data_IF_233539817229
#
_entry.id   IF_233539817229
#
_cell.length_a   1.000
_cell.length_b   1.000
_cell.length_c   1.000
_cell.angle_alpha   90.00
_cell.angle_beta   90.00
_cell.angle_gamma   90.00
#
_symmetry.space_group_name_H-M   'P 1'
#
loop_
_entity.id
_entity.type
_entity.pdbx_description
1 polymer ?
#
# COMPACT_ATOMS: atom_id res chain seq x y z
N UNK A 1 -7.86 2.62 -12.16
CA UNK A 1 -6.39 2.49 -12.59
C UNK A 1 -6.00 1.34 -13.44
N UNK A 2 -5.58 1.10 -14.40
CA UNK A 2 -5.45 -0.08 -15.16
C UNK A 2 -4.51 -0.69 -14.19
N UNK A 3 -4.72 -1.58 -14.03
CA UNK A 3 -3.23 -2.29 -13.69
C UNK A 3 -2.94 -2.90 -14.48
N UNK A 4 -1.17 -2.57 -14.98
CA UNK A 4 -0.90 -3.27 -15.99
C UNK A 4 -0.25 -4.52 -15.40
N UNK A 5 -0.90 -5.56 -15.86
CA UNK A 5 -0.37 -7.38 -16.05
C UNK A 5 0.90 -7.28 -16.48
N UNK A 6 2.13 -7.16 -15.54
CA UNK A 6 3.40 -7.88 -15.66
C UNK A 6 3.40 -9.10 -16.22
N UNK A 7 3.34 -9.21 -17.17
CA UNK A 7 3.59 -11.00 -17.01
C UNK A 7 4.90 -11.35 -17.63
N UNK A 8 5.74 -12.10 -17.11
CA UNK A 8 7.51 -11.93 -17.03
C UNK A 8 7.78 -13.24 -18.01
N UNK A 9 7.94 -12.50 -19.12
CA UNK A 9 8.30 -13.61 -20.42
C UNK A 9 9.64 -13.41 -20.32
N UNK A 10 10.50 -14.56 -19.85
CA UNK A 10 11.52 -14.98 -19.81
C UNK A 10 12.29 -15.46 -21.45
N UNK A 11 12.39 -14.88 -22.83
CA UNK A 11 13.09 -15.51 -23.48
C UNK A 11 13.91 -16.40 -23.55
N UNK A 12 13.58 -18.32 -24.13
CA UNK A 12 15.03 -18.82 -24.44
C UNK A 12 14.10 -19.60 -25.14
N UNK A 13 15.10 -19.78 -26.32
CA UNK A 13 15.17 -20.47 -27.63
C UNK A 13 15.86 -21.42 -27.73
N UNK A 14 15.60 -22.92 -28.22
CA UNK A 14 15.69 -24.00 -28.52
C UNK A 14 15.78 -24.84 -27.55
N UNK A 15 15.28 -25.99 -28.44
CA UNK A 15 15.62 -27.72 -27.99
C UNK A 15 14.58 -28.72 -27.61
N UNK A 16 14.02 -29.22 -28.35
CA UNK A 16 13.11 -30.56 -28.50
C UNK A 16 11.69 -30.76 -27.96
N UNK A 17 10.99 -31.50 -28.80
CA UNK A 17 9.51 -31.25 -29.03
C UNK A 17 9.25 -31.32 -27.93
N UNK A 18 9.48 -32.21 -26.73
CA UNK A 18 8.87 -31.99 -25.35
C UNK A 18 9.19 -30.47 -24.56
N UNK A 19 9.95 -29.95 -24.52
CA UNK A 19 9.95 -28.65 -24.44
C UNK A 19 9.15 -27.66 -24.88
N UNK A 20 8.71 -27.84 -26.71
CA UNK A 20 7.59 -26.77 -26.87
C UNK A 20 6.26 -27.36 -26.24
N UNK A 21 6.04 -28.73 -26.13
CA UNK A 21 4.10 -28.72 -25.39
C UNK A 21 4.40 -27.92 -24.04
N UNK A 22 5.50 -27.75 -23.07
CA UNK A 22 5.34 -26.78 -21.72
C UNK A 22 5.30 -25.61 -22.24
N UNK A 23 5.91 -24.98 -23.57
CA UNK A 23 6.10 -23.33 -23.40
C UNK A 23 4.82 -23.15 -24.77
N UNK A 24 4.09 -24.35 -25.37
CA UNK A 24 2.78 -23.72 -25.85
C UNK A 24 1.88 -24.05 -24.69
N UNK A 25 1.45 -24.25 -23.42
CA UNK A 25 0.37 -24.32 -22.29
C UNK A 25 0.98 -23.18 -21.75
N UNK A 26 2.21 -22.56 -21.50
CA UNK A 26 2.26 -21.56 -20.69
C UNK A 26 2.13 -20.17 -21.82
N UNK A 27 2.07 -20.35 -22.80
CA UNK A 27 1.77 -19.51 -23.80
C UNK A 27 0.24 -18.97 -24.02
N UNK A 28 -0.52 -20.10 -24.13
CA UNK A 28 -1.85 -20.35 -23.89
C UNK A 28 -2.37 -19.65 -23.05
N UNK A 29 -2.08 -19.86 -21.43
CA UNK A 29 -2.61 -19.74 -20.16
C UNK A 29 -2.30 -17.90 -20.27
N UNK A 30 -1.40 -17.89 -20.85
CA UNK A 30 -0.71 -16.24 -20.83
C UNK A 30 -1.71 -15.09 -21.30
N UNK A 31 -1.47 -16.12 -22.89
CA UNK A 31 -2.76 -15.30 -23.77
C UNK A 31 -4.33 -15.13 -23.40
N UNK A 32 -4.60 -16.50 -22.28
CA UNK A 32 -6.24 -16.66 -21.92
C UNK A 32 -6.24 -15.54 -20.93
N UNK A 33 -5.16 -15.99 -20.29
CA UNK A 33 -5.41 -14.33 -18.90
C UNK A 33 -5.47 -12.76 -19.24
N UNK A 34 -4.60 -12.61 -20.47
CA UNK A 34 -4.51 -11.08 -21.08
C UNK A 34 -5.90 -10.95 -21.37
N UNK A 35 -6.80 -11.89 -22.57
CA UNK A 35 -7.88 -12.29 -22.54
C UNK A 35 -8.94 -11.91 -21.63
N UNK A 36 -9.13 -11.78 -20.12
CA UNK A 36 -9.21 -12.25 -18.76
C UNK A 36 -10.47 -13.25 -18.94
N UNK A 37 -10.17 -14.79 -19.86
CA UNK A 37 -10.26 -15.83 -20.06
C UNK A 37 -9.55 -16.56 -18.80
N UNK A 38 -10.03 -16.69 -17.47
CA UNK A 38 -9.35 -16.85 -15.91
C UNK A 38 -9.16 -18.69 -15.73
N UNK A 39 -10.43 -19.02 -16.27
CA UNK A 39 -10.67 -20.20 -16.04
C UNK A 39 -9.41 -21.28 -17.39
N UNK A 40 -9.59 -20.70 -18.23
CA UNK A 40 -9.02 -21.54 -19.78
C UNK A 40 -7.30 -21.12 -19.31
N UNK A 41 -7.03 -20.03 -18.53
CA UNK A 41 -5.93 -19.58 -18.21
C UNK A 41 -5.49 -20.46 -17.13
N UNK A 42 -5.98 -20.81 -16.39
CA UNK A 42 -5.36 -21.09 -15.19
C UNK A 42 -5.92 -23.24 -15.68
N UNK A 43 -6.06 -23.33 -16.54
CA UNK A 43 -6.48 -24.91 -16.74
C UNK A 43 -5.18 -25.19 -17.73
N UNK A 44 -4.91 -24.28 -18.53
CA UNK A 44 -3.73 -24.08 -19.57
C UNK A 44 -2.63 -24.10 -18.70
N UNK A 45 -2.06 -23.69 -17.77
CA UNK A 45 -0.94 -23.64 -16.51
C UNK A 45 -1.18 -24.84 -15.87
N UNK A 46 -2.52 -25.60 -15.63
CA UNK A 46 -2.72 -26.56 -15.10
C UNK A 46 -1.85 -27.91 -15.78
N UNK A 47 -2.50 -27.74 -16.77
CA UNK A 47 -1.90 -28.69 -18.04
C UNK A 47 -0.07 -28.80 -17.93
N UNK A 48 0.66 -27.57 -17.91
CA UNK A 48 1.76 -27.36 -18.39
C UNK A 48 2.31 -28.32 -16.76
N UNK A 49 1.83 -28.14 -15.72
CA UNK A 49 2.18 -28.17 -14.42
C UNK A 49 2.30 -29.78 -14.41
N UNK A 50 1.07 -30.46 -15.01
CA UNK A 50 0.97 -31.90 -14.79
C UNK A 50 1.96 -33.07 -15.94
N UNK A 51 2.23 -31.99 -16.98
CA UNK A 51 3.45 -32.45 -17.89
C UNK A 51 4.75 -32.76 -18.08
N UNK A 52 5.57 -31.46 -17.12
CA UNK A 52 6.33 -32.00 -16.47
C UNK A 52 6.39 -30.79 -14.96
N UNK A 53 5.80 -32.17 -14.20
CA UNK A 53 5.64 -31.84 -12.59
C UNK A 53 7.44 -31.73 -12.14
N UNK A 54 8.45 -31.76 -12.45
CA UNK A 54 9.63 -31.71 -11.49
C UNK A 54 10.83 -30.62 -12.29
N UNK A 55 9.81 -29.77 -13.09
CA UNK A 55 10.08 -28.70 -14.21
C UNK A 55 10.55 -27.32 -12.58
N UNK A 56 11.99 -26.66 -12.42
CA UNK A 56 11.70 -25.72 -12.31
C UNK A 56 10.82 -24.21 -12.31
N UNK A 57 10.93 -24.11 -13.73
CA UNK A 57 9.76 -23.00 -14.46
C UNK A 57 8.37 -22.96 -13.50
N UNK A 58 8.40 -24.47 -13.33
CA UNK A 58 6.55 -24.61 -12.39
C UNK A 58 6.36 -23.44 -11.41
N UNK A 59 7.69 -23.24 -11.03
CA UNK A 59 7.29 -21.80 -10.10
C UNK A 59 6.42 -20.83 -10.52
N UNK A 60 6.95 -20.36 -11.82
CA UNK A 60 6.10 -19.22 -12.33
C UNK A 60 4.48 -19.67 -13.08
N UNK A 61 4.96 -20.69 -13.10
CA UNK A 61 3.38 -21.50 -13.59
C UNK A 61 2.49 -21.34 -12.44
N UNK A 62 2.65 -21.79 -10.97
CA UNK A 62 1.94 -21.34 -9.77
C UNK A 62 1.96 -20.28 -9.47
N UNK A 63 2.23 -19.08 -10.05
CA UNK A 63 2.87 -17.96 -9.64
C UNK A 63 1.44 -17.10 -10.53
N UNK A 64 1.65 -17.54 -11.46
CA UNK A 64 0.76 -17.04 -12.34
C UNK A 64 -0.76 -17.56 -12.28
N UNK A 65 -1.48 -18.69 -12.03
CA UNK A 65 -2.28 -19.38 -11.49
C UNK A 65 -2.67 -18.27 -9.91
N UNK A 66 -1.85 -18.32 -9.44
CA UNK A 66 -2.34 -17.18 -7.79
C UNK A 66 -2.74 -15.74 -8.32
N UNK A 67 -1.92 -15.40 -9.10
CA UNK A 67 -2.25 -13.62 -9.46
C UNK A 67 -3.65 -13.95 -10.50
N UNK A 68 -4.02 -14.96 -10.64
CA UNK A 68 -5.09 -15.23 -11.42
C UNK A 68 -6.94 -15.30 -10.78
N UNK A 69 -5.95 -15.81 -9.68
CA UNK A 69 -6.93 -16.33 -8.15
C UNK A 69 -7.25 -15.22 -7.83
N UNK A 70 -6.31 -13.94 -7.41
CA UNK A 70 -6.34 -12.89 -6.65
C UNK A 70 -7.20 -11.88 -7.25
N UNK A 71 -6.94 -11.65 -8.72
CA UNK A 71 -8.10 -11.14 -9.86
C UNK A 71 -9.76 -11.76 -9.64
N UNK A 72 -9.39 -12.81 -9.90
CA UNK A 72 -11.06 -13.58 -9.29
C UNK A 72 -11.62 -13.39 -7.72
N UNK A 73 -10.70 -12.73 -6.74
CA UNK A 73 -11.33 -12.91 -5.81
C UNK A 73 -10.88 -13.86 -4.97
N UNK A 74 -10.28 -15.08 -5.12
CA UNK A 74 -10.31 -16.18 -4.95
C UNK A 74 -8.86 -16.11 -3.69
N UNK A 75 -8.48 -15.10 -2.57
CA UNK A 75 -7.50 -14.80 -2.20
C UNK A 75 -7.22 -16.28 -1.47
N UNK A 76 -7.94 -17.03 -0.65
CA UNK A 76 -6.98 -18.60 -0.17
C UNK A 76 -6.77 -19.23 -0.91
N UNK A 77 -6.93 -19.23 -2.53
CA UNK A 77 -6.08 -20.28 -3.18
C UNK A 77 -4.77 -19.73 -3.74
N UNK A 78 -5.13 -18.30 -3.91
CA UNK A 78 -3.95 -17.40 -4.38
C UNK A 78 -2.94 -17.85 -3.77
N UNK A 79 -3.04 -18.14 -2.01
CA UNK A 79 -2.08 -18.26 -0.93
C UNK A 79 -1.54 -19.22 -0.93
N UNK A 80 -2.49 -20.26 -1.47
CA UNK A 80 -1.47 -21.83 -1.81
C UNK A 80 -1.27 -21.98 -2.77
N UNK A 81 -1.64 -21.70 -4.07
CA UNK A 81 -0.84 -21.52 -5.16
C UNK A 81 0.56 -20.33 -5.51
N UNK A 82 0.77 -19.71 -4.18
CA UNK A 82 2.29 -19.17 -4.29
C UNK A 82 2.94 -19.61 -2.99
N UNK A 83 2.34 -20.70 -1.95
CA UNK A 83 3.01 -21.66 -1.10
C UNK A 83 3.54 -22.72 -2.25
N UNK A 84 2.92 -23.23 -3.21
CA UNK A 84 3.30 -24.05 -4.03
C UNK A 84 4.65 -23.52 -5.17
N UNK A 85 4.41 -22.14 -5.28
CA UNK A 85 5.65 -21.31 -6.30
C UNK A 85 6.76 -21.65 -5.13
N UNK A 86 6.26 -21.01 -4.43
CA UNK A 86 7.32 -20.89 -3.09
C UNK A 86 8.69 -22.23 -2.71
N UNK A 87 7.81 -23.43 -2.87
CA UNK A 87 8.08 -24.42 -2.04
C UNK A 87 9.15 -25.02 -3.41
N UNK A 88 9.00 -24.30 -4.33
CA UNK A 88 10.16 -24.79 -6.07
C UNK A 88 11.22 -23.70 -6.00
N UNK A 89 10.82 -22.55 -5.57
CA UNK A 89 11.68 -21.57 -6.05
C UNK A 89 11.27 -20.24 -4.49
N UNK A 90 12.05 -20.41 -3.06
CA UNK A 90 11.83 -20.33 -2.21
C UNK A 90 12.70 -18.90 -2.38
N UNK A 91 12.95 -18.58 -2.74
CA UNK A 91 13.67 -17.25 -2.40
C UNK A 91 13.71 -15.95 -3.66
N UNK A 92 12.30 -16.70 -4.77
CA UNK A 92 12.13 -16.30 -5.57
C UNK A 92 11.49 -14.24 -5.80
N UNK A 93 12.28 -13.28 -5.57
CA UNK A 93 11.78 -12.15 -4.92
C UNK A 93 10.33 -11.63 -5.48
N UNK A 94 10.10 -11.64 -6.52
CA UNK A 94 8.80 -11.01 -7.46
C UNK A 94 7.61 -12.17 -6.31
N UNK A 95 7.90 -13.20 -6.52
CA UNK A 95 6.92 -14.71 -5.65
C UNK A 95 6.65 -14.29 -4.11
N UNK A 96 7.75 -13.57 -3.64
CA UNK A 96 7.43 -13.36 -2.44
C UNK A 96 7.18 -11.72 -2.30
N UNK A 97 7.16 -11.09 -3.08
CA UNK A 97 6.40 -9.90 -3.13
C UNK A 97 5.04 -10.09 -3.42
N UNK A 98 4.78 -11.01 -4.60
CA UNK A 98 3.20 -10.78 -4.20
C UNK A 98 2.36 -11.60 -2.99
N UNK A 99 3.22 -12.72 -2.69
CA UNK A 99 2.64 -13.22 -1.36
C UNK A 99 2.33 -12.29 -0.22
N UNK A 100 3.13 -11.56 -0.17
CA UNK A 100 3.65 -10.90 1.28
C UNK A 100 2.57 -9.37 0.60
N UNK A 101 2.51 -9.07 -0.48
CA UNK A 101 1.29 -8.00 -1.00
C UNK A 101 -0.32 -8.24 -0.57
N UNK A 102 -0.15 -9.75 -0.55
CA UNK A 102 -1.81 -10.35 -0.94
C UNK A 102 -1.83 -10.56 0.76
N UNK A 103 -0.68 -11.00 1.54
CA UNK A 103 -0.72 -11.24 3.35
C UNK A 103 -1.27 -9.56 3.80
N UNK A 104 -1.15 -8.66 3.09
CA UNK A 104 -0.96 -7.61 3.97
C UNK A 104 -2.79 -7.11 3.15
N UNK A 105 -2.97 -7.35 1.68
CA UNK A 105 -4.08 -6.84 1.99
C UNK A 105 -5.19 -7.97 2.72
N UNK A 106 -4.81 -9.09 3.38
CA UNK A 106 -5.66 -9.70 4.01
C UNK A 106 -5.47 -9.38 5.69
N UNK A 107 -4.99 -8.47 5.66
CA UNK A 107 -4.09 -7.87 7.42
C UNK A 107 -3.31 -8.88 7.97
N UNK A 108 -2.91 -10.10 7.40
CA UNK A 108 -1.85 -10.70 7.85
C UNK A 108 -0.47 -10.43 7.97
N UNK A 109 -0.23 -9.29 8.84
CA UNK A 109 1.12 -8.53 8.75
C UNK A 109 2.12 -9.61 9.05
N UNK A 110 2.24 -10.44 9.93
CA UNK A 110 3.41 -11.25 10.37
C UNK A 110 3.64 -12.35 8.97
N UNK A 111 2.58 -12.74 8.68
CA UNK A 111 3.39 -13.27 7.22
C UNK A 111 3.61 -12.39 6.14
N UNK A 112 3.15 -11.30 6.26
CA UNK A 112 3.60 -10.02 5.04
C UNK A 112 5.58 -10.28 5.26
N UNK A 113 5.49 -9.66 6.89
CA UNK A 113 6.66 -9.22 7.58
C UNK A 113 8.00 -10.04 7.01
N UNK A 114 7.55 -12.17 7.37
CA UNK A 114 8.39 -13.02 7.04
C UNK A 114 9.08 -12.61 5.65
N UNK A 115 8.11 -12.39 4.14
CA UNK A 115 8.09 -12.47 3.17
C UNK A 115 8.77 -11.57 2.49
N UNK A 116 8.42 -10.06 2.91
CA UNK A 116 9.62 -8.93 3.22
C UNK A 116 11.23 -9.34 3.78
N UNK A 117 10.89 -9.89 4.51
CA UNK A 117 12.38 -10.17 5.34
C UNK A 117 12.90 -10.97 4.29
N UNK A 118 13.03 -11.89 3.83
CA UNK A 118 13.18 -12.98 2.85
C UNK A 118 13.92 -11.99 1.78
N UNK A 119 13.34 -10.90 1.11
CA UNK A 119 13.23 -10.26 0.04
C UNK A 119 14.46 -9.68 0.74
N UNK A 120 14.55 -8.48 1.22
CA UNK A 120 15.75 -7.82 1.95
C UNK A 120 17.12 -9.11 2.59
N UNK A 121 17.27 -10.17 3.32
CA UNK A 121 18.06 -10.97 2.84
C UNK A 121 19.23 -11.48 1.97
N UNK A 122 18.04 -11.50 0.56
CA UNK A 122 18.53 -11.74 -0.73
C UNK A 122 19.17 -10.83 -1.50
N UNK A 123 18.28 -9.65 -1.55
CA UNK A 123 17.77 -8.55 -2.41
C UNK A 123 18.14 -7.16 -0.96
N UNK A 124 19.00 -6.94 -0.18
CA UNK A 124 19.53 -5.91 0.60
C UNK A 124 18.72 -4.54 0.21
N UNK A 125 19.12 -4.36 -1.17
CA UNK A 125 18.53 -2.98 -1.60
C UNK A 125 17.03 -3.13 -2.18
N UNK A 126 16.90 -4.06 -1.85
CA UNK A 126 14.71 -3.94 -2.64
C UNK A 126 14.23 -2.85 -1.66
N UNK A 127 14.07 -1.42 -2.16
CA UNK A 127 13.12 -0.98 -1.44
C UNK A 127 11.95 -0.86 -1.69
N UNK A 128 10.99 -1.63 -1.93
CA UNK A 128 9.41 -1.72 -2.04
C UNK A 128 9.81 -2.64 -0.69
N UNK A 129 10.54 -3.92 -0.83
CA UNK A 129 10.29 -4.76 0.89
C UNK A 129 10.98 -3.82 1.90
N UNK A 130 11.68 -2.76 2.25
CA UNK A 130 12.08 -1.98 2.81
C UNK A 130 10.90 -0.77 3.43
N UNK A 131 10.22 -0.50 2.42
CA UNK A 131 9.11 0.29 2.71
C UNK A 131 8.02 -0.25 3.36
N UNK A 132 7.82 -1.49 2.52
CA UNK A 132 6.59 -2.22 3.49
C UNK A 132 6.71 -3.02 4.65
N UNK A 133 7.97 -3.36 4.60
CA UNK A 133 8.74 -3.52 6.18
C UNK A 133 8.52 -2.79 7.00
N UNK A 134 9.20 -1.58 7.06
CA UNK A 134 9.00 -0.58 7.80
C UNK A 134 7.64 -0.20 8.21
N UNK A 135 6.71 -0.15 7.38
CA UNK A 135 5.16 0.49 7.53
C UNK A 135 4.55 -0.68 8.56
N UNK A 136 4.88 -2.03 8.35
CA UNK A 136 4.42 -3.25 9.28
C UNK A 136 5.47 -3.37 10.50
N UNK A 137 6.56 -2.66 10.78
CA UNK A 137 7.37 -1.87 12.16
C UNK A 137 6.70 -1.03 12.52
N UNK A 138 6.07 0.15 12.08
CA UNK A 138 4.99 1.29 12.28
C UNK A 138 3.97 0.39 12.83
N UNK A 139 3.40 0.48 12.16
CA UNK A 139 1.81 -0.66 12.95
C UNK A 139 2.16 -1.47 14.06
N UNK A 140 3.18 -2.24 13.82
CA UNK A 140 3.25 -3.03 15.50
C UNK A 140 3.89 -2.16 16.53
N UNK A 141 4.65 -0.42 16.08
CA UNK A 141 4.94 0.38 16.88
C UNK A 141 6.71 -0.42 17.39
N UNK A 142 6.95 -0.64 16.76
CA UNK A 142 8.60 -1.15 16.72
C UNK A 142 9.10 -0.06 15.88
N UNK A 143 9.40 1.07 16.12
CA UNK A 143 9.62 2.12 15.58
C UNK A 143 11.11 2.30 15.38
N UNK A 144 12.01 1.29 16.06
CA UNK A 144 13.77 0.87 15.94
C UNK A 144 13.83 0.38 14.72
N UNK A 145 13.06 -0.90 14.32
CA UNK A 145 13.09 -1.49 13.16
C UNK A 145 12.77 -1.02 11.64
N UNK A 146 11.20 0.08 12.30
CA UNK A 146 10.67 0.97 11.58
C UNK A 146 11.67 2.21 10.53
N UNK A 147 12.43 2.57 11.66
CA UNK A 147 13.73 3.45 11.33
C UNK A 147 14.97 3.07 10.57
N UNK A 148 14.95 2.01 11.19
CA UNK A 148 16.23 1.59 10.32
C UNK A 148 16.03 1.06 8.77
N UNK A 149 14.82 0.43 8.46
CA UNK A 149 14.45 0.32 7.21
C UNK A 149 14.05 1.55 6.30
N UNK A 150 13.51 2.26 6.72
CA UNK A 150 13.22 3.91 6.27
C UNK A 150 14.80 4.47 6.22
N UNK A 151 15.34 4.93 6.95
CA UNK A 151 16.93 5.47 6.87
C UNK A 151 17.57 4.60 5.58
N UNK A 152 17.85 3.32 5.72
CA UNK A 152 18.31 2.39 4.56
C UNK A 152 17.46 2.69 3.41
N UNK A 153 16.18 2.63 3.02
CA UNK A 153 16.04 2.97 2.03
C UNK A 153 16.15 4.66 1.39
N UNK A 154 16.55 5.68 2.33
CA UNK A 154 16.22 6.90 2.17
C UNK A 154 18.02 6.70 1.88
N UNK A 155 19.01 5.82 2.16
CA UNK A 155 20.20 6.13 1.90
C UNK A 155 20.77 5.28 0.34
N UNK A 156 19.18 4.71 -0.30
CA UNK A 156 19.39 4.36 -1.45
C UNK A 156 18.57 5.57 -2.48
N UNK A 157 17.27 5.97 -2.06
CA UNK A 157 16.56 7.02 -2.69
C UNK A 157 16.53 7.64 -1.49
N UNK A 158 17.40 8.95 -1.70
CA UNK A 158 17.07 10.03 -0.43
C UNK A 158 15.63 10.65 -0.90
N UNK A 159 15.13 11.04 -1.86
CA UNK A 159 13.85 11.96 -2.15
C UNK A 159 12.21 10.88 -2.38
N UNK A 160 12.57 9.81 -2.09
CA UNK A 160 11.32 8.93 -1.93
C UNK A 160 10.39 8.95 -0.84
N UNK A 161 9.79 9.69 -1.82
CA UNK A 161 8.09 10.22 -1.57
C UNK A 161 7.43 10.05 0.06
N UNK A 162 7.22 8.25 0.12
CA UNK A 162 6.48 8.05 0.77
C UNK A 162 7.41 7.10 2.16
N UNK A 163 8.59 7.02 2.16
CA UNK A 163 9.75 6.84 3.12
C UNK A 163 9.98 8.20 3.92
N UNK A 164 10.27 9.50 3.74
CA UNK A 164 10.07 10.89 3.80
C UNK A 164 8.70 10.84 5.05
N UNK A 165 7.82 10.95 4.17
CA UNK A 165 6.36 11.03 4.90
C UNK A 165 5.99 9.73 6.28
N UNK A 166 6.36 8.68 5.50
CA UNK A 166 7.09 7.78 6.35
C UNK A 166 7.75 8.18 8.63
N UNK A 167 8.60 8.50 8.07
CA UNK A 167 9.95 8.67 9.23
C UNK A 167 9.08 10.34 9.58
N UNK A 168 8.20 10.94 8.98
CA UNK A 168 7.54 12.12 10.25
C UNK A 168 6.91 11.42 10.53
N UNK A 169 5.47 10.80 9.92
CA UNK A 169 5.11 10.00 10.98
C UNK A 169 5.48 8.76 12.28
N UNK A 170 6.64 8.81 12.11
CA UNK A 170 7.71 7.67 12.72
C UNK A 170 7.95 9.24 13.76
N UNK A 171 8.30 10.15 13.82
CA UNK A 171 8.39 11.09 14.66
C UNK A 171 7.49 11.51 15.37
N UNK A 172 5.97 11.72 14.93
CA UNK A 172 4.97 11.71 15.43
C UNK A 172 4.89 10.69 16.70
N UNK A 173 5.01 9.52 16.11
CA UNK A 173 4.67 8.29 16.73
C UNK A 173 5.52 8.39 17.91
N UNK A 174 6.66 8.70 18.14
CA UNK A 174 7.86 8.70 18.88
C UNK A 174 7.56 9.85 19.92
N UNK A 175 6.58 10.72 19.69
CA UNK A 175 6.48 11.87 20.52
C UNK A 175 7.41 13.05 20.71
N UNK A 176 7.65 13.19 18.77
CA UNK A 176 8.69 14.27 18.52
C UNK A 176 7.77 15.67 17.39
N UNK A 177 7.03 15.84 18.10
CA UNK A 177 5.93 16.84 16.81
C UNK A 177 7.00 17.68 15.93
N UNK A 178 7.94 18.46 17.10
CA UNK A 178 8.55 19.51 15.98
C UNK A 178 9.62 18.70 15.04
N UNK A 179 10.16 17.87 15.03
CA UNK A 179 11.05 17.30 14.09
C UNK A 179 10.10 17.03 12.97
N UNK A 180 8.39 15.95 13.27
CA UNK A 180 7.81 16.06 12.12
C UNK A 180 7.06 17.06 11.47
N UNK A 181 6.87 18.06 12.24
CA UNK A 181 6.24 19.04 11.08
C UNK A 181 7.66 19.63 10.50
N UNK A 182 8.65 19.98 10.91
CA UNK A 182 9.89 20.22 9.67
C UNK A 182 9.43 19.08 8.95
N UNK A 183 9.79 18.00 8.77
CA UNK A 183 10.26 17.12 7.93
C UNK A 183 8.93 17.04 6.78
N UNK A 184 7.78 17.51 7.08
CA UNK A 184 6.31 17.96 6.81
C UNK A 184 6.45 19.15 6.32
N UNK A 185 7.26 20.10 6.59
CA UNK A 185 7.42 21.20 5.60
C UNK A 185 8.51 21.14 4.61
N UNK A 186 9.32 20.51 5.03
CA UNK A 186 10.38 20.57 3.62
C UNK A 186 9.50 19.55 2.35
N UNK A 187 8.53 18.92 3.05
CA UNK A 187 8.04 17.60 2.11
C UNK A 187 6.63 18.91 1.22
N UNK A 188 6.11 19.24 1.66
CA UNK A 188 5.50 20.81 1.33
C UNK A 188 6.20 21.67 0.60
N UNK A 189 7.28 21.67 0.56
CA UNK A 189 8.01 23.08 -0.01
C UNK A 189 8.03 22.24 -1.59
N UNK A 190 8.43 20.58 -1.47
CA UNK A 190 8.44 19.78 -2.64
C UNK A 190 7.48 19.32 -3.64
N UNK A 191 6.62 19.38 -3.07
CA UNK A 191 5.02 19.07 -3.36
C UNK A 191 4.01 19.89 -2.69
N UNK A 192 3.78 21.05 -3.10
CA UNK A 192 2.82 22.08 -3.00
C UNK A 192 1.47 21.92 -3.14
N UNK A 193 1.41 20.66 -4.34
CA UNK A 193 0.01 20.28 -4.46
C UNK A 193 -0.47 18.97 -3.69
N UNK A 194 0.29 18.61 -2.75
CA UNK A 194 0.12 17.55 -1.51
C UNK A 194 -1.29 18.16 -0.83
N UNK A 195 -2.68 17.55 -1.25
CA UNK A 195 -3.51 17.91 0.21
C UNK A 195 -3.16 16.82 1.69
N UNK A 196 -2.88 15.76 1.25
CA UNK A 196 -2.49 14.87 2.42
C UNK A 196 -1.25 15.39 3.30
N UNK A 197 0.01 16.03 3.03
CA UNK A 197 0.81 16.59 3.32
C UNK A 197 0.54 17.38 4.77
N UNK A 198 -0.30 18.65 4.09
CA UNK A 198 -1.10 19.51 5.14
C UNK A 198 -1.81 19.02 5.91
N UNK A 199 -2.69 17.90 5.53
CA UNK A 199 -3.64 17.17 6.79
C UNK A 199 -2.98 16.49 7.67
N UNK A 200 -1.84 15.84 7.28
CA UNK A 200 -1.10 15.12 8.33
C UNK A 200 -0.51 16.01 9.16
N UNK A 201 0.39 17.13 8.46
CA UNK A 201 1.09 18.36 9.46
C UNK A 201 0.26 19.01 10.36
N UNK A 202 -1.52 19.19 10.11
CA UNK A 202 -2.59 19.77 10.82
C UNK A 202 -3.12 18.80 12.18
N UNK A 203 -2.88 17.26 11.57
CA UNK A 203 -3.04 16.58 12.74
C UNK A 203 -1.77 16.51 13.97
N UNK A 204 -0.27 16.90 13.61
CA UNK A 204 0.41 16.66 14.60
C UNK A 204 0.50 17.83 15.24
N UNK A 205 0.28 19.05 14.27
CA UNK A 205 0.06 20.69 14.73
C UNK A 205 -1.39 20.78 16.15
N UNK A 206 -2.10 20.15 15.67
CA UNK A 206 -3.50 19.93 17.11
C UNK A 206 -3.32 19.36 17.80
N UNK A 207 -2.61 18.15 17.50
CA UNK A 207 -1.91 17.18 19.02
C UNK A 207 -1.26 18.32 19.87
N UNK A 208 -0.43 19.04 19.07
CA UNK A 208 1.01 19.85 19.58
C UNK A 208 0.12 20.78 20.37
N UNK A 209 -1.18 21.45 20.16
CA UNK A 209 -1.88 22.47 20.68
C UNK A 209 -1.73 23.46 19.78
N UNK A 210 -1.30 23.35 18.70
CA UNK A 210 -1.50 24.56 17.50
C UNK A 210 -2.14 24.69 16.58
N UNK A 211 -3.83 24.73 17.55
CA UNK A 211 -4.96 24.57 16.61
C UNK A 211 -5.18 25.31 14.89
N UNK A 212 -4.27 26.87 15.77
CA UNK A 212 -4.97 27.89 14.80
C UNK A 212 -3.97 27.34 13.49
N UNK A 213 -2.32 27.11 13.01
CA UNK A 213 -1.53 26.43 12.38
C UNK A 213 -2.32 25.59 11.82
N UNK A 214 -3.08 24.11 12.72
CA UNK A 214 -3.99 23.17 12.09
C UNK A 214 -4.68 23.36 11.50
N UNK A 215 -5.31 24.47 11.30
CA UNK A 215 -6.69 25.21 10.79
C UNK A 215 -6.39 25.79 9.38
N UNK A 216 -5.11 26.22 9.53
CA UNK A 216 -4.30 27.45 8.35
C UNK A 216 -4.55 25.50 7.49
N UNK A 217 -3.75 24.73 7.72
CA UNK A 217 -3.05 23.35 6.91
C UNK A 217 -4.49 23.39 6.36
N UNK A 218 -5.21 22.76 7.20
CA UNK A 218 -6.65 21.83 6.55
C UNK A 218 -7.32 22.90 6.10
N UNK A 219 -7.08 24.86 5.85
CA UNK A 219 -7.72 25.41 4.78
C UNK A 219 -7.03 25.14 3.00
N UNK A 220 -5.62 25.02 3.42
CA UNK A 220 -5.00 25.00 2.26
C UNK A 220 -5.15 22.75 1.56
N UNK A 221 -5.34 22.23 2.47
CA UNK A 221 -5.94 20.68 2.11
C UNK A 221 -7.04 20.81 1.43
N UNK A 222 -8.03 21.89 2.44
CA UNK A 222 -9.48 21.61 1.58
C UNK A 222 -9.69 22.17 0.01
N UNK A 223 -8.58 23.17 -0.12
CA UNK A 223 -8.61 23.89 -1.39
C UNK A 223 -8.40 23.27 -2.44
N UNK A 224 -7.38 22.54 -2.15
CA UNK A 224 -6.61 21.18 -2.73
C UNK A 224 -7.71 19.71 -3.21
N UNK A 225 -8.12 19.97 -2.45
CA UNK A 225 -9.22 18.58 -2.36
C UNK A 225 -10.87 18.74 -1.63
N UNK A 226 -11.12 19.72 -2.48
CA UNK A 226 -12.36 20.34 -1.88
C UNK A 226 -13.88 18.97 -1.13
N UNK A 227 -13.83 17.84 -1.56
CA UNK A 227 -14.97 17.13 -1.18
C UNK A 227 -14.03 15.98 0.16
N UNK A 228 -13.23 16.41 0.34
CA UNK A 228 -12.26 15.34 1.80
C UNK A 228 -13.64 15.67 2.50
N UNK A 229 -14.26 15.07 2.70
CA UNK A 229 -15.28 15.18 4.17
C UNK A 229 -14.42 14.79 5.65
N UNK A 230 -12.93 14.30 5.41
CA UNK A 230 -12.39 13.80 6.38
C UNK A 230 -11.97 15.41 7.12
N UNK A 231 -10.64 15.69 6.06
CA UNK A 231 -10.23 16.77 6.47
C UNK A 231 -11.29 18.09 7.00
N UNK A 232 -12.65 18.20 6.02
CA UNK A 232 -13.41 19.16 6.36
C UNK A 232 -14.05 18.87 7.46
N UNK A 233 -14.11 17.35 8.45
CA UNK A 233 -14.70 16.86 10.14
C UNK A 233 -13.80 17.03 10.65
N UNK A 234 -12.19 17.42 10.24
CA UNK A 234 -10.97 17.82 11.10
C UNK A 234 -11.35 19.13 11.42
N UNK A 235 -11.21 19.90 10.10
CA UNK A 235 -11.01 21.31 10.76
C UNK A 235 -12.80 21.72 11.38
N UNK A 236 -14.01 21.04 11.55
CA UNK A 236 -14.97 20.96 11.93
C UNK A 236 -14.64 20.96 13.52
N UNK A 237 -14.33 19.88 13.93
CA UNK A 237 -13.43 19.95 15.21
C UNK A 237 -12.63 20.71 15.87
N UNK A 238 -11.85 21.24 15.23
CA UNK A 238 -10.77 22.15 15.73
C UNK A 238 -11.68 23.76 15.55
N UNK A 239 -12.36 24.17 14.94
CA UNK A 239 -13.35 25.16 14.96
C UNK A 239 -14.20 24.84 16.29
N UNK A 240 -15.10 23.80 16.71
CA UNK A 240 -15.45 23.86 17.58
C UNK A 240 -15.08 23.81 19.22
N UNK A 241 -14.08 23.31 19.35
CA UNK A 241 -12.66 23.11 20.31
C UNK A 241 -12.33 24.67 20.51
N UNK A 242 -11.95 25.16 19.24
CA UNK A 242 -11.55 26.97 19.44
C UNK A 242 -12.56 27.74 19.58
N UNK A 243 -13.99 27.32 19.86
CA UNK A 243 -14.87 28.25 19.91
C UNK A 243 -15.68 28.80 18.65
N UNK A 244 -15.08 28.52 17.74
CA UNK A 244 -15.63 28.96 16.41
C UNK A 244 -16.77 28.14 16.01
N UNK A 245 -18.07 28.63 16.93
CA UNK A 245 -19.06 27.71 16.59
C UNK A 245 -19.50 28.25 14.98
N UNK A 246 -19.41 29.16 14.61
CA UNK A 246 -20.34 29.41 13.67
C UNK A 246 -19.50 28.36 12.33
N UNK A 247 -18.13 28.26 12.62
CA UNK A 247 -17.04 28.08 11.19
C UNK A 247 -17.34 26.75 11.14
N UNK A 248 -17.36 25.87 12.55
CA UNK A 248 -18.04 24.41 12.88
C UNK A 248 -18.88 24.03 12.31
N UNK A 249 -19.94 24.92 12.65
CA UNK A 249 -21.01 24.31 11.95
C UNK A 249 -21.28 24.04 10.26
N UNK A 250 -20.47 25.63 9.63
CA UNK A 250 -20.61 25.32 8.40
C UNK A 250 -19.89 23.81 7.73
N UNK A 251 -18.75 23.73 8.14
CA UNK A 251 -18.18 22.43 8.29
C UNK A 251 -19.11 21.07 8.29
N UNK A 252 -19.60 20.98 9.62
CA UNK A 252 -20.60 20.35 9.45
C UNK A 252 -21.58 19.73 8.58
N UNK A 253 -22.35 20.99 8.51
CA UNK A 253 -23.19 21.02 7.65
C UNK A 253 -22.46 20.01 6.13
N UNK A 254 -21.75 21.01 5.70
CA UNK A 254 -20.67 20.53 4.34
C UNK A 254 -20.35 19.04 4.34
N UNK A 255 -20.13 18.82 5.36
CA UNK A 255 -19.61 17.09 5.40
C UNK A 255 -20.87 16.44 5.28
N UNK A 256 -22.42 16.81 5.78
CA UNK A 256 -23.24 16.30 5.76
C UNK A 256 -23.87 16.00 4.26
N UNK A 257 -23.47 17.45 3.50
CA UNK A 257 -23.76 17.61 1.75
C UNK A 257 -22.69 16.10 1.30
N UNK A 258 -21.74 16.18 2.12
CA UNK A 258 -20.83 15.04 1.24
C UNK A 258 -21.27 13.94 1.68
N UNK A 259 -22.12 13.33 2.12
CA UNK A 259 -22.57 11.96 2.99
C UNK A 259 -22.68 11.29 4.17
N UNK A 260 -21.94 12.38 5.13
CA UNK A 260 -21.35 11.80 6.45
C UNK A 260 -22.91 12.01 7.15
N UNK A 261 -23.50 10.85 7.91
CA UNK A 261 -24.49 10.63 8.27
C UNK A 261 -24.62 11.91 9.29
N UNK A 262 -26.28 12.40 9.20
CA UNK A 262 -26.31 13.47 10.21
C UNK A 262 -26.46 13.50 11.54
N UNK A 263 -27.01 12.01 11.91
CA UNK A 263 -27.21 11.54 12.97
C UNK A 263 -25.84 10.91 14.18
N UNK A 264 -24.64 11.11 13.23
CA UNK A 264 -23.35 11.08 13.72
C UNK A 264 -22.66 12.39 14.28
N UNK A 265 -23.25 13.54 13.80
CA UNK A 265 -22.88 14.81 14.12
C UNK A 265 -23.83 15.45 14.88
N UNK A 266 -25.01 15.26 15.64
CA UNK A 266 -26.03 15.36 15.93
C UNK A 266 -25.63 16.52 17.48
N UNK A 267 -25.12 16.09 17.92
CA UNK A 267 -24.22 16.31 19.20
C UNK A 267 -23.40 17.61 19.45
N UNK A 268 -22.74 17.18 18.16
CA UNK A 268 -21.91 18.55 17.37
C UNK A 268 -22.22 19.64 16.96
N UNK A 269 -23.13 19.66 16.29
CA UNK A 269 -24.31 20.77 15.97
C UNK A 269 -25.28 21.42 17.11
N UNK A 270 -25.40 20.58 17.97
CA UNK A 270 -25.73 20.85 18.95
C UNK A 270 -24.98 22.26 19.89
N UNK A 271 -23.65 21.97 19.86
CA UNK A 271 -22.65 22.38 20.74
C UNK A 271 -22.74 23.79 19.98
N UNK A 272 -22.90 23.75 18.48
CA UNK A 272 -22.71 24.92 17.27
C UNK A 272 -23.79 26.10 17.75
N UNK A 273 -24.85 25.89 18.54
CA UNK A 273 -26.27 26.87 19.08
C UNK A 273 -25.34 27.71 20.21
#
# INVERSE_FOLDING_TARGET
MKRIIVLIVLGFSFWVSHAQTYESFIEEGLSAAKEQRYDEAIESFRQALKTYPDDIRNALAYANIAHIQELKGEQMKAIDSYDMALSIAPLNVPILKAQGDLYMTLGNQSKALLDYSKIIEVAPNNTDALLARAYIYQQQRDYSNAKADYDRLLTIQPDHYAALLGVAILFQNTNKPQEAIRRLTLLIDQHPEKAELYSVRAEIEAEAKQSELAIMDLDKAISLEPENKNMILTRAYLHLKEGHKHLAKQDFQRAIQLGVPQGQLKEELKQCK
#
